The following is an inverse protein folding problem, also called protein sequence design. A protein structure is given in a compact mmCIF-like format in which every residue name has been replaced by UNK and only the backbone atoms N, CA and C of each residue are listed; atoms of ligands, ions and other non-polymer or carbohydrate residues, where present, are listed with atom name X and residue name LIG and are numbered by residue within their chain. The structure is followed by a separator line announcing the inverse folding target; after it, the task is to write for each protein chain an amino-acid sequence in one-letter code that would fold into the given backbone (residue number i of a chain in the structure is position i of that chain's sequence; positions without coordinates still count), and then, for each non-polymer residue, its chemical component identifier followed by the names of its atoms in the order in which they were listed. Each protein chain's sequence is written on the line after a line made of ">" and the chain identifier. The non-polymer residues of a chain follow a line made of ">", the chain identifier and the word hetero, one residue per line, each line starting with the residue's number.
data_IF_829171266537
#
_entry.id   IF_829171266537
#
_cell.length_a   1.000
_cell.length_b   1.000
_cell.length_c   1.000
_cell.angle_alpha   90.00
_cell.angle_beta   90.00
_cell.angle_gamma   90.00
#
_symmetry.space_group_name_H-M   'P 1'
#
loop_
_entity.id
_entity.type
_entity.pdbx_description
1 polymer ?
#
# COMPACT_ATOMS: atom_id res chain seq x y z
N UNK A 1 6.42 14.80 -4.19
CA UNK A 1 8.18 15.06 -4.47
C UNK A 1 7.72 16.00 -5.00
N UNK A 2 7.80 16.90 -5.71
CA UNK A 2 7.80 18.51 -6.63
C UNK A 2 7.28 19.36 -5.19
N UNK A 3 6.54 19.39 -4.20
CA UNK A 3 5.76 20.05 -3.50
C UNK A 3 6.77 19.95 -1.81
N UNK A 4 7.91 19.42 -2.06
CA UNK A 4 8.75 18.86 -0.98
C UNK A 4 9.84 19.56 -0.99
N UNK A 5 10.57 20.21 0.02
CA UNK A 5 11.32 21.17 0.66
C UNK A 5 13.11 20.18 -0.16
N UNK A 6 14.13 20.73 -1.04
CA UNK A 6 14.94 20.26 -1.62
C UNK A 6 15.58 19.39 -0.26
N UNK A 7 16.14 19.73 0.82
CA UNK A 7 16.56 18.56 2.09
C UNK A 7 15.23 17.18 2.23
N UNK A 8 14.42 17.27 1.96
CA UNK A 8 13.54 16.24 2.32
C UNK A 8 13.07 15.46 1.24
N UNK A 9 13.90 15.44 -0.12
CA UNK A 9 13.33 15.12 -1.69
C UNK A 9 13.67 13.66 -1.63
N UNK A 10 14.87 13.31 -0.60
CA UNK A 10 15.27 12.06 -0.97
C UNK A 10 14.37 11.53 0.01
N UNK A 11 13.51 11.44 1.31
CA UNK A 11 12.96 10.41 1.68
C UNK A 11 11.40 10.22 0.37
N UNK A 12 10.87 11.06 -0.06
CA UNK A 12 9.98 11.18 -1.05
C UNK A 12 10.40 10.14 -2.27
N UNK A 13 11.54 10.46 -2.50
CA UNK A 13 12.22 9.44 -3.90
C UNK A 13 11.91 8.29 -3.41
N UNK A 14 12.44 8.09 -2.52
CA UNK A 14 12.32 6.59 -1.96
C UNK A 14 11.04 6.14 -1.54
N UNK A 15 9.56 6.57 -0.78
CA UNK A 15 8.73 6.32 -1.00
C UNK A 15 7.81 6.11 -1.58
N UNK A 16 8.13 7.35 -3.32
CA UNK A 16 7.76 7.03 -4.49
C UNK A 16 8.23 5.26 -5.38
N UNK A 17 9.42 5.48 -5.61
CA UNK A 17 10.23 4.07 -5.57
C UNK A 17 8.78 2.93 -4.87
N UNK A 18 9.07 2.65 -3.50
CA UNK A 18 7.82 1.87 -2.77
C UNK A 18 6.67 1.72 -3.41
N UNK A 19 6.31 3.04 -3.50
CA UNK A 19 4.49 2.88 -4.14
C UNK A 19 4.70 2.43 -5.53
N UNK A 20 5.65 2.78 -6.40
CA UNK A 20 5.49 2.09 -7.67
C UNK A 20 5.62 0.42 -7.80
N UNK A 21 6.57 0.01 -6.75
CA UNK A 21 6.61 -1.39 -6.38
C UNK A 21 4.91 -2.26 -6.21
N UNK A 22 4.65 -1.49 -5.24
CA UNK A 22 3.33 -1.37 -4.87
C UNK A 22 2.27 -1.92 -6.01
N UNK A 23 2.09 -0.68 -6.60
CA UNK A 23 1.40 -0.26 -8.33
C UNK A 23 1.67 -1.37 -8.73
N UNK A 24 2.62 -1.63 -9.17
CA UNK A 24 2.97 -2.56 -9.76
C UNK A 24 2.23 -4.48 -9.27
N UNK A 25 2.76 -4.57 -8.26
CA UNK A 25 2.79 -5.96 -7.49
C UNK A 25 1.48 -6.09 -7.82
N UNK A 26 0.31 -4.87 -7.30
CA UNK A 26 -0.67 -5.02 -6.72
C UNK A 26 -2.33 -5.20 -8.25
N UNK A 27 -1.27 -4.42 -9.10
CA UNK A 27 -2.07 -4.10 -9.97
C UNK A 27 -2.00 -5.86 -11.02
N UNK A 28 -0.40 -5.80 -11.08
CA UNK A 28 -0.73 -7.70 -12.01
C UNK A 28 -1.47 -8.34 -11.07
N UNK A 29 -1.64 -8.42 -10.09
CA UNK A 29 -2.29 -9.30 -8.89
C UNK A 29 -3.91 -9.25 -9.47
N UNK A 30 -4.41 -8.00 -9.10
CA UNK A 30 -6.15 -7.92 -9.53
C UNK A 30 -6.44 -7.74 -10.74
N UNK A 31 -5.57 -7.53 -12.07
CA UNK A 31 -5.92 -7.52 -13.30
C UNK A 31 -5.65 -9.06 -13.64
N UNK A 32 -5.28 -10.05 -12.95
CA UNK A 32 -4.56 -11.37 -13.49
C UNK A 32 -6.17 -12.07 -13.02
N UNK A 33 -6.28 -11.56 -11.67
CA UNK A 33 -7.31 -12.53 -10.83
C UNK A 33 -8.82 -11.97 -11.32
N UNK A 34 -9.36 -10.40 -11.82
CA UNK A 34 -10.09 -10.26 -12.09
C UNK A 34 -10.69 -10.71 -13.27
N UNK A 35 -9.45 -10.74 -14.55
CA UNK A 35 -9.40 -10.36 -15.84
C UNK A 35 -9.50 -11.76 -16.51
N UNK A 36 -8.43 -12.66 -16.05
CA UNK A 36 -8.14 -14.19 -16.02
C UNK A 36 -9.15 -15.22 -15.38
N UNK A 37 -8.26 -15.22 -13.92
CA UNK A 37 -8.87 -16.17 -13.17
C UNK A 37 -9.96 -16.32 -12.80
N UNK A 38 -11.03 -15.32 -12.47
CA UNK A 38 -12.06 -15.47 -12.09
C UNK A 38 -12.79 -15.61 -13.35
N UNK A 39 -13.04 -15.47 -14.56
CA UNK A 39 -13.81 -15.66 -15.54
C UNK A 39 -13.30 -17.08 -15.90
N UNK A 40 -12.14 -17.62 -15.84
CA UNK A 40 -11.65 -18.96 -16.44
C UNK A 40 -12.52 -20.24 -15.51
N UNK A 41 -12.43 -19.92 -14.02
CA UNK A 41 -13.06 -20.82 -13.22
C UNK A 41 -14.45 -20.82 -13.40
N UNK A 42 -15.23 -19.55 -14.15
CA UNK A 42 -16.50 -19.89 -13.96
C UNK A 42 -17.16 -20.44 -15.51
N UNK A 43 -15.86 -20.56 -16.53
CA UNK A 43 -15.84 -21.89 -17.27
C UNK A 43 -15.49 -23.12 -17.52
N UNK A 44 -15.14 -23.36 -15.95
CA UNK A 44 -14.47 -24.79 -15.67
C UNK A 44 -12.87 -25.16 -16.52
N UNK A 45 -12.59 -23.57 -16.96
CA UNK A 45 -11.43 -23.90 -17.23
C UNK A 45 -10.09 -23.80 -16.51
N UNK A 46 -10.16 -24.26 -15.22
CA UNK A 46 -9.34 -23.94 -14.20
C UNK A 46 -7.50 -24.50 -13.70
N UNK A 47 -8.06 -25.91 -14.41
CA UNK A 47 -6.16 -26.65 -14.55
C UNK A 47 -5.42 -25.85 -15.40
N UNK A 48 -5.79 -25.35 -16.66
CA UNK A 48 -5.21 -24.63 -17.10
C UNK A 48 -4.01 -23.31 -16.79
N UNK A 49 -4.66 -22.99 -15.73
CA UNK A 49 -4.67 -21.66 -15.11
C UNK A 49 -4.35 -21.41 -13.59
N UNK A 50 -4.17 -22.85 -12.93
CA UNK A 50 -3.68 -23.00 -11.49
C UNK A 50 -2.60 -21.87 -10.98
N UNK A 51 -1.64 -22.02 -11.99
CA UNK A 51 -0.45 -21.11 -11.34
C UNK A 51 -0.72 -20.19 -11.03
N UNK A 52 -1.54 -19.27 -11.93
CA UNK A 52 -2.27 -17.88 -11.57
C UNK A 52 -3.17 -17.92 -10.02
N UNK A 53 -3.85 -19.19 -9.77
CA UNK A 53 -4.98 -18.71 -8.65
C UNK A 53 -4.11 -18.31 -7.46
N UNK A 54 -4.65 -17.14 -6.69
CA UNK A 54 -4.58 -17.06 -5.55
C UNK A 54 -5.09 -17.74 -4.28
N UNK A 55 -4.54 -18.61 -4.22
CA UNK A 55 -4.32 -19.33 -2.80
C UNK A 55 -3.58 -19.39 -1.73
N UNK A 56 -3.54 -19.33 -0.76
CA UNK A 56 -2.47 -19.04 0.58
C UNK A 56 -1.19 -20.08 0.03
N UNK A 57 -0.25 -19.29 0.43
CA UNK A 57 1.21 -19.56 0.05
C UNK A 57 1.55 -19.87 -1.49
N UNK A 58 0.72 -19.17 -2.34
CA UNK A 58 0.08 -19.55 -3.76
C UNK A 58 1.43 -18.27 -4.62
N UNK A 59 1.69 -18.25 -6.15
CA UNK A 59 2.90 -16.80 -6.51
C UNK A 59 2.14 -15.83 -6.16
N UNK A 60 0.97 -15.76 -6.76
CA UNK A 60 -0.07 -14.24 -6.75
C UNK A 60 -0.56 -14.18 -4.70
N UNK A 61 -0.49 -14.92 -4.19
CA UNK A 61 -0.72 -14.45 -2.47
C UNK A 61 0.88 -13.84 -2.22
N UNK A 62 1.97 -14.17 -2.36
CA UNK A 62 3.45 -13.51 -2.18
C UNK A 62 3.65 -12.14 -2.81
N UNK A 63 2.93 -12.22 -4.44
CA UNK A 63 2.65 -10.65 -5.43
C UNK A 63 1.75 -10.03 -4.03
N UNK A 64 0.73 -10.00 -3.44
CA UNK A 64 0.04 -9.28 -3.29
C UNK A 64 0.69 -8.96 -1.41
N UNK A 65 1.62 -10.09 -0.99
CA UNK A 65 2.11 -9.70 0.54
C UNK A 65 3.15 -8.83 -0.17
N UNK A 66 4.13 -8.99 -0.50
CA UNK A 66 5.11 -7.76 -1.57
C UNK A 66 4.81 -6.36 -2.01
N UNK A 67 3.61 -6.68 -2.26
CA UNK A 67 2.66 -5.15 -2.83
C UNK A 67 2.56 -4.45 -1.44
N UNK A 68 1.79 -4.91 -0.47
CA UNK A 68 1.50 -4.55 0.71
C UNK A 68 2.58 -4.45 1.65
N UNK A 69 3.45 -4.99 1.84
CA UNK A 69 4.78 -4.64 2.53
C UNK A 69 5.66 -3.25 1.77
N UNK A 70 5.38 -3.23 0.66
CA UNK A 70 5.89 -2.52 -0.09
C UNK A 70 5.16 -0.73 -0.28
N UNK A 71 3.67 -1.12 0.40
CA UNK A 71 2.99 0.20 0.61
C UNK A 71 3.22 0.93 2.20
N UNK A 72 3.91 -0.18 2.60
CA UNK A 72 3.50 0.28 3.93
C UNK A 72 5.19 0.69 4.35
N UNK A 73 6.33 0.10 3.40
CA UNK A 73 7.19 0.85 3.55
C UNK A 73 7.46 2.18 2.86
N UNK A 74 6.96 2.80 1.71
CA UNK A 74 6.38 3.88 1.23
C UNK A 74 5.76 4.54 2.22
N UNK A 75 5.16 4.32 2.99
CA UNK A 75 4.04 5.62 3.80
C UNK A 75 5.34 5.62 5.20
N UNK A 76 6.68 4.75 5.76
CA UNK A 76 7.60 4.95 6.57
C UNK A 76 8.35 5.85 6.01
N UNK A 77 8.75 5.76 4.86
CA UNK A 77 9.84 6.45 3.85
C UNK A 77 9.10 7.42 3.95
N UNK A 78 7.80 8.02 4.01
CA UNK A 78 7.58 9.41 3.44
C UNK A 78 7.15 10.42 4.88
N UNK A 79 7.21 9.67 6.25
CA UNK A 79 6.89 9.99 7.37
C UNK A 79 8.11 11.25 7.71
N UNK A 80 9.47 11.48 7.20
CA UNK A 80 10.51 12.27 7.31
C UNK A 80 10.19 13.83 6.33
N UNK A 81 9.66 13.02 5.61
CA UNK A 81 8.97 15.22 4.54
C UNK A 81 7.75 15.57 5.14
N UNK A 82 7.15 14.79 6.20
CA UNK A 82 5.90 15.59 6.55
C UNK A 82 6.18 16.14 8.00
N UNK A 83 5.82 17.11 7.92
CA UNK A 83 6.05 18.14 9.14
C UNK A 83 5.13 17.97 10.84
N UNK A 84 5.99 18.34 11.81
CA UNK A 84 5.36 17.70 13.01
C UNK A 84 4.13 18.54 13.70
N UNK A 85 4.00 19.81 12.56
CA UNK A 85 3.20 20.71 13.02
C UNK A 85 1.41 20.72 12.13
N UNK A 86 0.33 21.36 13.25
CA UNK A 86 -0.50 21.59 12.60
C UNK A 86 -1.01 20.19 12.06
N UNK A 87 -1.76 20.34 10.51
CA UNK A 87 -2.48 19.52 9.96
C UNK A 87 -1.52 18.24 9.92
N UNK A 88 -0.58 18.49 9.79
CA UNK A 88 0.84 17.83 8.55
C UNK A 88 1.22 17.12 9.61
N UNK A 89 1.06 17.32 11.21
CA UNK A 89 1.35 16.33 12.51
C UNK A 89 0.47 14.87 12.31
N UNK A 90 -0.80 14.97 12.05
CA UNK A 90 -1.87 14.28 11.84
C UNK A 90 -1.69 13.11 10.65
N UNK A 91 -1.54 13.81 9.59
CA UNK A 91 -0.89 12.81 8.40
C UNK A 91 0.35 11.99 8.63
N UNK A 92 1.00 12.48 9.15
CA UNK A 92 2.17 11.81 9.95
C UNK A 92 2.02 10.96 10.73
N UNK A 93 1.02 10.83 11.49
CA UNK A 93 0.41 9.57 12.78
C UNK A 93 -0.01 8.52 11.73
N UNK A 94 -0.82 9.68 10.65
CA UNK A 94 -1.61 8.29 9.63
C UNK A 94 -0.87 6.95 8.78
N UNK A 95 0.30 8.02 8.22
CA UNK A 95 1.42 7.26 7.67
C UNK A 95 2.35 6.19 8.92
N UNK A 96 2.40 6.84 9.88
CA UNK A 96 3.20 5.80 10.56
C UNK A 96 2.03 4.40 11.48
N UNK A 97 0.88 4.95 11.56
CA UNK A 97 -0.06 3.93 12.32
C UNK A 97 -0.51 3.02 11.27
N UNK A 98 -0.17 3.14 9.58
CA UNK A 98 -0.49 2.33 8.12
C UNK A 98 1.07 1.01 8.21
N UNK A 99 2.03 1.94 8.26
CA UNK A 99 3.50 1.39 8.86
C UNK A 99 3.50 0.75 9.52
N UNK A 100 3.00 0.38 10.66
CA UNK A 100 3.29 0.08 12.16
C UNK A 100 1.56 -1.46 11.33
N UNK A 101 0.86 -1.63 10.32
CA UNK A 101 0.21 -2.27 10.14
C UNK A 101 1.67 -3.38 8.85
N UNK A 102 2.71 -3.26 8.22
CA UNK A 102 3.42 -4.16 7.76
C UNK A 102 3.75 -5.38 8.63
N UNK A 103 4.33 -5.41 9.74
CA UNK A 103 4.64 -6.38 10.37
C UNK A 103 3.54 -7.68 10.56
N UNK A 104 2.33 -6.46 10.86
CA UNK A 104 0.94 -7.49 10.93
C UNK A 104 0.25 -8.38 9.97
N UNK A 105 0.53 -7.54 8.55
CA UNK A 105 0.21 -8.29 7.57
C UNK A 105 1.61 -8.86 6.86
N UNK A 106 2.76 -8.64 6.90
CA UNK A 106 3.52 -9.86 6.81
C UNK A 106 3.66 -11.35 7.68
N UNK A 107 3.28 -11.13 9.27
CA UNK A 107 2.45 -11.99 9.83
C UNK A 107 1.38 -13.11 8.77
N UNK A 108 0.22 -12.36 8.77
CA UNK A 108 -0.86 -12.82 7.98
C UNK A 108 -1.04 -13.67 6.90
N UNK A 109 0.32 -13.09 5.81
CA UNK A 109 0.53 -13.94 4.69
C UNK A 109 2.04 -15.01 4.70
N UNK A 110 2.77 -14.84 5.76
CA UNK A 110 3.71 -15.90 5.81
C UNK A 110 3.57 -16.62 7.34
N UNK A 111 2.63 -16.60 8.26
CA UNK A 111 2.32 -17.54 8.79
C UNK A 111 1.91 -18.92 8.35
N UNK A 112 3.14 -20.02 8.77
CA UNK A 112 2.54 -21.49 8.37
C UNK A 112 1.26 -22.06 7.19
N UNK A 113 0.51 -21.75 8.88
CA UNK A 113 -0.73 -21.98 8.46
C UNK A 113 -1.40 -20.90 8.30
N UNK A 114 -2.63 -21.14 7.71
CA UNK A 114 -3.58 -20.50 7.05
C UNK A 114 -4.88 -20.25 7.98
N UNK A 115 -5.76 -19.30 8.57
CA UNK A 115 -6.76 -20.01 9.11
C UNK A 115 -7.55 -18.28 8.68
N UNK A 116 -8.90 -17.72 8.81
CA UNK A 116 -9.88 -17.00 8.28
C UNK A 116 -9.45 -15.87 9.94
N UNK A 117 -9.21 -16.33 10.76
CA UNK A 117 -8.96 -15.98 12.31
C UNK A 117 -7.61 -14.75 12.11
N UNK A 118 -6.70 -15.62 11.01
CA UNK A 118 -5.49 -15.13 10.86
C UNK A 118 -5.58 -13.66 9.86
N UNK A 119 -6.28 -13.73 8.84
CA UNK A 119 -7.23 -12.50 8.19
C UNK A 119 -7.43 -11.47 9.09
N UNK A 120 -8.26 -11.64 9.48
CA UNK A 120 -8.79 -10.23 11.09
C UNK A 120 -7.66 -9.86 11.18
N UNK A 121 -6.35 -10.14 11.25
CA UNK A 121 -5.32 -9.18 11.85
C UNK A 121 -4.91 -8.24 10.89
N UNK A 122 -5.03 -8.37 10.12
CA UNK A 122 -4.86 -7.58 8.81
C UNK A 122 -6.10 -6.28 8.47
N UNK A 123 -7.25 -6.50 9.15
CA UNK A 123 -8.34 -5.59 8.91
C UNK A 123 -8.27 -4.46 9.16
N UNK A 124 -6.83 -3.89 10.38
CA UNK A 124 -7.28 -2.51 10.74
C UNK A 124 -6.60 -1.72 9.04
N UNK A 125 -6.13 -2.60 8.47
CA UNK A 125 -5.69 -1.85 7.19
C UNK A 125 -6.92 -1.16 6.73
N UNK A 126 -8.04 -1.97 6.30
CA UNK A 126 -8.93 -1.35 5.39
C UNK A 126 -9.63 0.30 6.42
N UNK A 127 -8.86 0.74 7.45
CA UNK A 127 -9.05 1.72 7.96
C UNK A 127 -8.17 2.74 7.54
N UNK A 128 -6.70 1.84 8.45
CA UNK A 128 -5.54 2.71 8.26
C UNK A 128 -5.06 3.31 6.59
N UNK A 129 -5.28 2.32 5.63
CA UNK A 129 -4.68 2.98 4.41
C UNK A 129 -5.73 3.57 3.76
N UNK A 130 -6.95 3.73 4.01
CA UNK A 130 -7.91 5.04 3.35
C UNK A 130 -7.75 6.74 4.40
N UNK A 131 -7.17 6.25 5.34
CA UNK A 131 -7.17 7.38 6.27
C UNK A 131 -5.91 7.77 5.25
N UNK A 132 -4.92 7.10 5.35
CA UNK A 132 -3.62 8.08 5.45
C UNK A 132 -3.65 8.71 3.75
N UNK A 133 -4.33 7.77 3.20
CA UNK A 133 -4.21 8.16 1.56
C UNK A 133 -4.99 9.90 1.54
N UNK A 134 -6.34 9.88 1.81
CA UNK A 134 -7.20 10.66 2.21
C UNK A 134 -6.62 12.07 2.88
N UNK A 135 -6.01 11.84 4.13
CA UNK A 135 -5.35 12.62 4.41
C UNK A 135 -3.96 13.37 4.58
N UNK A 136 -3.23 12.38 3.39
CA UNK A 136 -1.87 13.07 2.38
C UNK A 136 -2.45 13.89 1.26
N UNK A 137 -3.32 13.52 -0.01
CA UNK A 137 -3.98 14.27 -0.95
C UNK A 137 -4.62 15.64 -0.26
N UNK A 138 -5.36 15.92 0.70
CA UNK A 138 -5.43 16.93 1.35
C UNK A 138 -4.45 17.72 1.79
N UNK A 139 -3.72 17.38 2.54
CA UNK A 139 -2.33 18.06 3.00
C UNK A 139 -1.72 18.14 1.37
N UNK A 140 -1.31 17.25 0.75
CA UNK A 140 -0.80 17.72 -0.61
C UNK A 140 -1.49 18.75 -1.58
N UNK A 141 -2.79 18.38 -1.47
CA UNK A 141 -3.18 20.12 -2.42
C UNK A 141 -3.75 21.30 -1.49
N UNK A 142 -3.55 21.39 0.06
CA UNK A 142 -3.25 22.49 0.90
C UNK A 142 -2.33 23.26 0.41
N UNK A 143 -0.78 22.58 0.13
CA UNK A 143 0.25 22.64 -0.12
C UNK A 143 0.59 23.52 -1.41
N UNK A 144 0.18 22.61 -2.47
CA UNK A 144 0.03 23.59 -4.04
C UNK A 144 -0.75 25.05 -3.61
N UNK A 145 -1.85 24.89 -3.11
CA UNK A 145 -2.75 26.36 -3.02
C UNK A 145 -1.73 27.24 -2.47
N UNK A 146 -1.22 26.49 -1.33
CA UNK A 146 -0.20 27.52 -0.94
C UNK A 146 1.15 28.18 -1.59
N UNK A 147 1.91 27.22 -2.29
CA UNK A 147 2.58 27.77 -3.58
C UNK A 147 2.48 28.70 -4.68
N UNK A 148 0.60 28.41 -4.90
CA UNK A 148 0.53 29.29 -5.79
C UNK A 148 -0.18 30.70 -5.71
N UNK A 149 -0.38 30.58 -4.32
CA UNK A 149 -0.59 32.35 -3.89
C UNK A 149 1.39 33.25 -3.68
N UNK A 150 2.43 32.41 -3.44
CA UNK A 150 3.17 32.74 -3.22
C UNK A 150 4.14 33.22 -4.55
N UNK A 151 3.43 33.40 -5.74
CA UNK A 151 4.04 33.56 -6.95
C UNK A 151 3.30 35.22 -7.82
#
# INVERSE_FOLDING_TARGET
>A
HYLTPPDKQFWTHAALIFTIIYAVFVSANYVVQLATVIPAKLRGATEAIRVLEQTPHSMFWDYDAVGYIAMGLACLLAVPAVNGIGYERWVRRSLVAHALMTPLITIVYFYPTFSTKLLLLGLPWAITAPLFMFMLAVMLRKRQNSSTTTV
#
